data_IF_915000767498
#
_entry.id   IF_915000767498
#
_cell.length_a   1.000
_cell.length_b   1.000
_cell.length_c   1.000
_cell.angle_alpha   90.00
_cell.angle_beta   90.00
_cell.angle_gamma   90.00
#
_symmetry.space_group_name_H-M   'P 1'
#
loop_
_entity.id
_entity.type
_entity.pdbx_description
1 polymer ?
#
# COMPACT_ATOMS: atom_id res chain seq x y z
N UNK A 1 30.56 23.26 41.67
CA UNK A 1 29.13 22.61 41.63
C UNK A 1 28.07 23.09 40.81
N UNK A 2 28.21 21.81 39.39
CA UNK A 2 27.28 21.59 38.48
C UNK A 2 26.18 20.84 39.15
N UNK A 3 25.06 21.11 38.83
CA UNK A 3 23.93 20.43 39.30
C UNK A 3 23.78 19.45 38.34
N UNK A 4 23.34 17.88 38.71
CA UNK A 4 23.47 17.04 38.05
C UNK A 4 21.88 16.64 37.24
N UNK A 5 21.81 16.75 36.48
CA UNK A 5 20.23 16.70 35.45
C UNK A 5 19.46 15.11 35.65
N UNK A 6 18.33 15.11 36.53
CA UNK A 6 17.95 13.69 36.95
C UNK A 6 17.26 13.34 35.20
N UNK A 7 17.42 11.91 35.14
CA UNK A 7 16.94 11.27 34.01
C UNK A 7 15.63 11.36 33.61
N UNK A 8 15.28 11.88 32.39
CA UNK A 8 13.77 11.94 32.30
C UNK A 8 12.76 10.86 31.93
N UNK A 9 11.70 10.60 32.84
CA UNK A 9 10.78 9.82 32.28
C UNK A 9 10.61 9.25 30.91
N UNK A 10 10.50 8.15 30.80
CA UNK A 10 9.91 7.29 29.77
C UNK A 10 8.67 7.95 29.11
N UNK A 11 8.50 7.96 27.55
CA UNK A 11 6.92 8.84 27.29
C UNK A 11 6.29 7.23 27.63
N UNK A 12 4.71 7.82 27.39
CA UNK A 12 3.71 6.37 27.61
C UNK A 12 3.84 6.24 25.54
N UNK A 13 4.20 4.92 25.69
CA UNK A 13 3.42 4.32 24.41
C UNK A 13 2.08 4.96 24.02
N UNK A 14 1.96 5.03 22.64
CA UNK A 14 0.79 5.21 22.34
C UNK A 14 -0.70 4.15 22.15
N UNK A 15 -1.86 4.44 22.76
CA UNK A 15 -2.96 3.39 22.90
C UNK A 15 -2.79 2.64 21.48
N UNK A 16 -3.61 1.77 21.28
CA UNK A 16 -3.98 0.91 20.32
C UNK A 16 -4.54 1.81 19.18
N UNK A 17 -4.19 1.69 18.20
CA UNK A 17 -5.39 2.44 17.24
C UNK A 17 -6.38 1.27 17.25
N UNK A 18 -8.05 2.32 17.15
CA UNK A 18 -9.20 0.98 16.98
C UNK A 18 -9.12 0.20 15.57
N UNK A 19 -9.25 -0.90 15.92
CA UNK A 19 -9.62 -1.82 14.86
C UNK A 19 -10.76 -1.71 13.92
N UNK A 20 -10.00 -1.46 12.47
CA UNK A 20 -10.76 -0.26 11.12
C UNK A 20 -12.28 -1.46 11.38
N UNK A 21 -13.07 -1.05 11.17
CA UNK A 21 -14.55 -1.69 11.11
C UNK A 21 -14.05 -2.95 9.47
N UNK A 22 -14.87 -3.84 9.71
CA UNK A 22 -14.61 -4.73 8.71
C UNK A 22 -15.06 -4.16 7.21
N UNK A 23 -14.35 -4.52 6.50
CA UNK A 23 -14.73 -3.80 5.31
C UNK A 23 -15.84 -4.38 4.53
N UNK A 24 -17.01 -3.84 3.92
CA UNK A 24 -18.09 -4.60 3.01
C UNK A 24 -17.17 -5.86 1.86
N UNK A 25 -18.18 -6.21 2.12
CA UNK A 25 -17.91 -8.01 1.13
C UNK A 25 -17.44 -7.38 -0.30
N UNK A 26 -16.89 -7.61 -0.98
CA UNK A 26 -16.15 -6.84 -2.35
C UNK A 26 -17.42 -7.43 -3.46
N UNK A 27 -17.14 -6.24 -4.19
CA UNK A 27 -18.58 -6.76 -5.43
C UNK A 27 -18.16 -7.95 -6.07
N UNK A 28 -19.23 -8.63 -6.54
CA UNK A 28 -18.92 -10.03 -6.90
C UNK A 28 -18.53 -9.78 -8.45
N UNK A 29 -17.81 -8.66 -9.03
CA UNK A 29 -16.87 -8.75 -10.31
C UNK A 29 -16.03 -7.84 -10.54
N UNK A 30 -14.91 -7.80 -10.21
CA UNK A 30 -13.62 -7.46 -9.99
C UNK A 30 -13.34 -7.40 -11.41
N UNK A 31 -13.28 -6.04 -12.48
CA UNK A 31 -12.51 -6.18 -13.37
C UNK A 31 -11.20 -5.95 -13.82
N UNK A 32 -10.33 -7.33 -13.79
CA UNK A 32 -9.07 -7.39 -13.35
C UNK A 32 -7.87 -7.54 -14.59
N UNK A 33 -9.21 -6.97 -16.34
CA UNK A 33 -7.72 -6.96 -17.54
C UNK A 33 -8.21 -6.07 -18.09
N UNK A 34 -9.44 -5.31 -18.10
CA UNK A 34 -10.01 -4.11 -18.84
C UNK A 34 -8.94 -2.98 -19.10
N UNK A 35 -8.15 -3.07 -18.60
CA UNK A 35 -7.05 -2.03 -18.53
C UNK A 35 -5.16 -2.78 -18.65
N UNK A 36 -5.32 -4.13 -18.92
CA UNK A 36 -4.21 -4.53 -19.22
C UNK A 36 -2.96 -4.65 -20.17
N UNK A 37 -3.41 -4.17 -21.44
CA UNK A 37 -2.76 -2.65 -22.33
C UNK A 37 -1.91 -1.39 -21.76
N UNK A 38 -3.02 -0.80 -20.93
CA UNK A 38 -2.40 0.14 -20.45
C UNK A 38 -1.55 0.36 -19.36
N UNK A 39 -1.26 -1.06 -18.31
CA UNK A 39 -0.48 -1.26 -17.31
C UNK A 39 0.68 -2.14 -17.95
N UNK A 40 0.45 -3.00 -19.03
CA UNK A 40 1.49 -3.01 -19.79
C UNK A 40 2.60 -2.34 -20.56
N UNK A 41 1.75 -0.83 -21.14
CA UNK A 41 2.65 0.39 -21.75
C UNK A 41 3.54 1.12 -20.41
N UNK A 42 3.43 1.11 -19.05
CA UNK A 42 3.88 1.31 -18.50
C UNK A 42 5.22 0.49 -17.36
N UNK A 43 5.31 -1.40 -18.22
CA UNK A 43 6.02 -1.61 -17.55
C UNK A 43 5.81 -2.66 -16.57
N UNK A 44 4.52 -2.31 -16.23
CA UNK A 44 3.89 -3.50 -15.24
C UNK A 44 3.87 -5.16 -15.53
N UNK A 45 3.88 -6.39 -15.06
CA UNK A 45 4.11 -7.42 -15.21
C UNK A 45 3.71 -8.23 -13.99
N UNK A 46 2.69 -9.13 -14.59
CA UNK A 46 1.96 -10.76 -13.82
C UNK A 46 1.05 -9.83 -13.32
N UNK A 47 0.82 -10.27 -11.68
CA UNK A 47 -0.63 -9.56 -10.95
C UNK A 47 -0.68 -8.34 -10.94
N UNK A 48 0.40 -7.45 -11.05
CA UNK A 48 0.54 -5.95 -11.06
C UNK A 48 0.08 -5.21 -12.03
N UNK A 49 -0.33 -5.90 -13.31
CA UNK A 49 -1.27 -5.62 -14.53
C UNK A 49 -2.73 -5.81 -13.70
N UNK A 50 -2.58 -6.65 -13.04
CA UNK A 50 -4.42 -7.02 -12.38
C UNK A 50 -4.95 -6.05 -11.30
N UNK A 51 -4.25 -5.93 -10.47
CA UNK A 51 -4.01 -4.83 -9.54
C UNK A 51 -4.27 -3.57 -10.05
N UNK A 52 -3.49 -3.31 -11.05
CA UNK A 52 -3.56 -1.86 -11.76
C UNK A 52 -5.38 -1.98 -12.61
N UNK A 53 -5.77 -2.67 -12.80
CA UNK A 53 -6.73 -2.84 -13.90
C UNK A 53 -8.14 -2.59 -12.90
N UNK A 54 -7.99 -3.08 -11.89
CA UNK A 54 -8.72 -4.10 -10.52
C UNK A 54 -9.36 -2.13 -9.86
N UNK A 55 -8.02 -1.78 -9.35
CA UNK A 55 -7.91 -0.84 -8.80
C UNK A 55 -8.44 0.82 -9.76
N UNK A 56 -8.03 0.57 -11.02
CA UNK A 56 -8.93 1.67 -12.03
C UNK A 56 -10.21 1.54 -12.21
N UNK A 57 -10.39 -0.14 -12.30
CA UNK A 57 -11.74 -0.13 -12.82
C UNK A 57 -12.86 -0.04 -11.13
N UNK A 58 -12.84 0.06 -9.88
CA UNK A 58 -13.35 -0.47 -8.94
C UNK A 58 -13.18 1.81 -8.43
N UNK A 59 -11.71 2.55 -8.32
CA UNK A 59 -11.97 3.35 -7.82
C UNK A 59 -11.97 5.03 -8.56
N UNK A 60 -12.04 4.86 -9.92
CA UNK A 60 -11.60 5.59 -11.01
C UNK A 60 -10.11 6.07 -11.39
N UNK A 61 -9.54 5.45 -10.39
CA UNK A 61 -7.77 6.81 -10.02
C UNK A 61 -7.22 6.12 -11.21
N UNK A 62 -7.08 7.07 -12.22
CA UNK A 62 -5.76 7.14 -13.31
C UNK A 62 -4.33 7.32 -13.19
N UNK A 63 -4.29 8.19 -11.98
CA UNK A 63 -2.38 8.27 -11.40
C UNK A 63 -2.33 6.79 -10.46
N UNK A 64 -1.85 6.09 -11.39
CA UNK A 64 -1.14 4.56 -10.63
C UNK A 64 0.62 5.08 -11.37
N UNK A 65 1.46 4.56 -10.64
CA UNK A 65 2.59 4.80 -11.11
C UNK A 65 3.13 2.98 -10.66
N UNK A 66 4.28 2.64 -11.05
CA UNK A 66 4.80 1.34 -11.57
C UNK A 66 6.38 1.46 -11.45
N UNK A 67 6.50 0.24 -12.55
CA UNK A 67 8.14 -0.26 -13.13
C UNK A 67 9.15 1.26 -13.11
N UNK A 68 10.49 0.81 -12.18
CA UNK A 68 11.32 1.72 -12.49
C UNK A 68 12.44 1.04 -12.82
N UNK A 69 13.33 1.76 -14.60
CA UNK A 69 14.31 0.82 -14.44
C UNK A 69 15.41 1.08 -13.49
N UNK A 70 16.76 -0.09 -13.03
CA UNK A 70 17.80 -0.08 -12.34
C UNK A 70 17.03 0.10 -10.56
N UNK A 71 15.85 -0.25 -10.70
CA UNK A 71 15.11 0.04 -9.13
C UNK A 71 15.48 -2.24 -8.38
N UNK A 72 16.40 -2.31 -7.42
CA UNK A 72 16.86 -3.81 -7.36
C UNK A 72 15.23 -4.39 -6.44
N UNK A 73 14.47 -3.52 -6.54
CA UNK A 73 13.21 -4.14 -5.82
C UNK A 73 12.17 -4.59 -6.86
N UNK A 74 11.24 -4.50 -6.40
CA UNK A 74 9.85 -5.51 -6.64
C UNK A 74 8.77 -4.23 -7.90
N UNK A 75 9.74 -2.94 -7.98
CA UNK A 75 9.54 -2.05 -8.98
C UNK A 75 10.39 -1.95 -10.11
N UNK A 76 11.44 -2.42 -9.77
CA UNK A 76 12.84 -2.86 -10.88
C UNK A 76 12.22 -4.08 -11.61
N UNK A 77 11.15 -4.82 -11.38
CA UNK A 77 10.86 -6.01 -12.13
C UNK A 77 9.54 -5.95 -12.51
N UNK A 78 8.54 -5.06 -12.03
CA UNK A 78 7.41 -4.80 -12.64
C UNK A 78 6.28 -5.12 -11.83
N UNK A 79 6.66 -5.63 -10.92
CA UNK A 79 5.74 -6.43 -10.17
C UNK A 79 4.96 -5.18 -8.68
N UNK A 80 5.16 -4.21 -8.91
CA UNK A 80 4.97 -3.42 -7.65
C UNK A 80 3.77 -1.68 -8.49
N UNK A 81 3.03 -1.49 -7.80
CA UNK A 81 1.76 -0.51 -8.14
C UNK A 81 1.98 0.89 -7.20
N UNK A 82 2.22 1.92 -7.02
CA UNK A 82 1.68 3.07 -6.61
C UNK A 82 0.69 3.43 -6.69
N UNK A 83 -0.48 3.25 -6.28
CA UNK A 83 -1.48 4.23 -6.27
C UNK A 83 -1.40 5.33 -5.82
N UNK A 84 -1.37 6.99 -6.66
CA UNK A 84 -1.75 8.05 -5.59
C UNK A 84 -2.81 7.98 -4.95
N UNK A 85 -2.35 8.85 -3.97
CA UNK A 85 -4.19 9.39 -3.20
C UNK A 85 -4.00 10.86 -2.78
N UNK A 86 -5.25 11.05 -3.17
CA UNK A 86 -5.33 12.60 -2.84
C UNK A 86 -6.04 13.00 -1.15
N UNK A 87 -6.59 11.92 -0.59
CA UNK A 87 -7.14 12.26 0.64
C UNK A 87 -7.01 10.70 1.64
N UNK A 88 -6.93 10.82 2.43
CA UNK A 88 -6.84 9.58 3.77
C UNK A 88 -7.87 8.38 3.52
N UNK A 89 -8.90 8.49 2.94
CA UNK A 89 -10.46 7.60 3.12
C UNK A 89 -10.38 6.78 1.76
N UNK A 90 -9.75 7.86 0.27
CA UNK A 90 -9.81 6.77 -0.72
C UNK A 90 -8.34 5.82 -0.32
N UNK A 91 -7.17 6.27 0.36
CA UNK A 91 -6.21 5.75 0.58
C UNK A 91 -7.32 3.65 0.99
N UNK A 92 -7.05 4.52 2.37
CA UNK A 92 -7.69 3.37 3.27
C UNK A 92 -9.00 2.52 2.88
N UNK A 93 -9.29 3.01 1.50
CA UNK A 93 -10.53 2.29 1.36
C UNK A 93 -9.76 0.97 0.17
N UNK A 94 -8.93 1.69 -0.99
CA UNK A 94 -7.88 0.75 -2.00
C UNK A 94 -7.18 -0.07 -1.27
N UNK A 95 -6.38 0.27 -0.04
CA UNK A 95 -5.81 -0.87 1.07
C UNK A 95 -7.02 -1.96 1.15
N UNK A 96 -7.83 -1.15 1.89
CA UNK A 96 -8.98 -2.48 2.32
C UNK A 96 -9.56 -3.49 1.41
N UNK A 97 -9.13 -2.95 0.05
CA UNK A 97 -9.99 -3.52 -1.13
C UNK A 97 -8.94 -4.62 -1.71
N UNK A 98 -7.73 -4.27 -1.74
CA UNK A 98 -6.55 -4.57 -2.13
C UNK A 98 -6.55 -6.09 -1.11
N UNK A 99 -6.40 -5.30 0.07
CA UNK A 99 -6.50 -6.58 1.55
C UNK A 99 -7.47 -8.10 1.23
N UNK A 100 -8.91 -7.41 0.98
CA UNK A 100 -10.02 -8.40 0.68
C UNK A 100 -9.69 -9.27 -0.40
N UNK A 101 -8.71 -8.73 -1.60
CA UNK A 101 -8.38 -9.66 -2.82
C UNK A 101 -6.82 -10.04 -2.75
N UNK A 102 -6.61 -10.19 -1.57
CA UNK A 102 -4.73 -10.39 -1.61
C UNK A 102 -4.72 -11.66 -2.22
N UNK A 103 -5.37 -12.67 -1.54
CA UNK A 103 -5.34 -14.05 -2.46
C UNK A 103 -5.55 -13.87 -4.38
N UNK A 104 -6.32 -13.24 -4.53
CA UNK A 104 -6.88 -12.86 -5.82
C UNK A 104 -5.78 -12.44 -6.50
N UNK A 105 -5.57 -11.37 -6.38
CA UNK A 105 -4.06 -10.32 -6.75
C UNK A 105 -3.02 -10.68 -6.62
N UNK A 106 -2.41 -11.95 -5.57
CA UNK A 106 -1.03 -12.16 -5.09
C UNK A 106 -0.56 -11.21 -4.58
N UNK A 107 -1.03 -10.90 -3.82
CA UNK A 107 -0.21 -9.66 -2.85
C UNK A 107 0.96 -10.75 -2.57
N UNK A 108 1.62 -9.76 -1.85
CA UNK A 108 2.80 -10.24 -1.25
C UNK A 108 3.02 -9.32 0.10
N UNK A 109 3.18 -8.27 0.09
CA UNK A 109 2.52 -6.65 0.89
C UNK A 109 2.08 -5.37 0.15
N UNK A 110 1.10 -4.88 1.53
CA UNK A 110 1.21 -3.84 1.03
C UNK A 110 1.54 -2.49 2.29
N UNK A 111 2.09 -1.13 1.81
CA UNK A 111 2.60 -0.75 2.43
C UNK A 111 1.58 0.96 2.53
N UNK A 112 1.32 1.90 3.76
CA UNK A 112 0.57 2.60 3.54
C UNK A 112 0.08 3.41 5.12
N UNK A 113 0.27 4.66 4.58
CA UNK A 113 0.39 5.61 6.07
C UNK A 113 1.81 5.18 7.19
N UNK A 114 2.98 4.44 6.62
CA UNK A 114 3.88 4.16 7.58
C UNK A 114 3.65 2.86 8.34
N UNK A 115 2.66 2.08 7.83
CA UNK A 115 2.41 0.96 8.10
C UNK A 115 2.63 -0.43 7.14
N UNK A 116 2.80 -1.59 7.04
CA UNK A 116 2.75 -2.42 6.40
C UNK A 116 1.93 -4.01 6.45
N UNK A 117 1.60 -4.32 5.76
CA UNK A 117 0.50 -5.64 5.95
C UNK A 117 1.05 -6.83 4.91
N UNK A 118 0.78 -7.53 5.76
CA UNK A 118 1.10 -9.25 4.62
C UNK A 118 -0.18 -9.86 5.04
N UNK A 119 -0.39 -11.07 3.81
CA UNK A 119 -1.47 -12.02 4.00
C UNK A 119 -1.53 -12.59 5.11
N UNK A 120 -2.72 -12.76 5.40
CA UNK A 120 -2.42 -13.69 6.94
C UNK A 120 -2.49 -12.70 8.21
N UNK A 121 -2.19 -11.12 8.29
CA UNK A 121 -1.35 -11.05 9.02
C UNK A 121 -2.19 -9.75 9.68
N UNK A 122 -2.00 -9.04 10.49
CA UNK A 122 -2.31 -7.63 11.16
C UNK A 122 -1.23 -6.65 10.58
N UNK A 123 -1.85 -5.14 10.42
CA UNK A 123 -1.02 -3.95 10.19
C UNK A 123 0.26 -3.89 11.08
N UNK A 124 1.58 -3.34 10.57
CA UNK A 124 2.84 -3.44 11.30
C UNK A 124 3.42 -2.07 11.13
N UNK A 125 3.44 -1.45 12.34
CA UNK A 125 4.22 -0.16 12.07
C UNK A 125 5.52 0.21 11.94
N UNK A 126 6.03 0.89 11.01
CA UNK A 126 7.12 1.24 10.09
C UNK A 126 8.06 2.19 11.09
N UNK A 127 9.34 1.74 11.24
CA UNK A 127 10.48 3.56 11.44
C UNK A 127 9.71 4.73 10.19
N UNK A 128 10.16 5.41 10.76
CA UNK A 128 10.04 6.80 9.75
C UNK A 128 11.59 6.99 9.03
N UNK A 129 10.63 7.41 7.47
CA UNK A 129 11.82 6.95 6.73
C UNK A 129 11.95 8.31 6.04
N UNK A 130 11.62 9.50 7.55
CA UNK A 130 12.15 10.86 6.68
C UNK A 130 10.87 11.63 5.87
N UNK A 131 9.59 11.40 5.44
CA UNK A 131 8.76 12.26 4.63
C UNK A 131 7.61 11.68 4.30
N UNK A 132 6.84 12.23 3.41
CA UNK A 132 5.58 11.66 2.99
C UNK A 132 5.25 10.76 2.32
N UNK A 133 6.18 11.41 1.03
CA UNK A 133 6.38 9.67 0.13
C UNK A 133 7.10 8.64 0.71
N UNK A 134 8.06 8.81 1.44
CA UNK A 134 9.24 7.69 2.15
C UNK A 134 8.31 6.71 3.16
N UNK A 135 7.11 7.66 3.65
CA UNK A 135 6.17 7.01 4.94
C UNK A 135 4.97 6.45 4.06
N UNK A 136 4.86 6.71 2.92
CA UNK A 136 3.27 6.10 2.38
C UNK A 136 2.34 6.85 2.58
N UNK A 137 2.28 8.29 2.68
CA UNK A 137 0.71 8.94 3.18
C UNK A 137 0.58 9.40 2.04
N UNK A 138 1.25 9.37 0.69
CA UNK A 138 0.46 10.77 -0.48
C UNK A 138 0.07 9.40 -1.30
N UNK A 139 0.58 7.83 -1.21
CA UNK A 139 0.32 6.17 -2.05
C UNK A 139 -0.12 5.43 -1.48
N UNK A 140 -1.08 4.26 -1.84
CA UNK A 140 -0.39 3.33 -1.23
C UNK A 140 -0.01 2.06 -2.45
N UNK A 141 1.52 1.77 -1.53
CA UNK A 141 1.98 0.78 -2.26
C UNK A 141 1.61 -0.58 -2.39
N UNK A 142 1.81 -1.24 -2.99
CA UNK A 142 1.31 -2.70 -3.43
C UNK A 142 2.10 -2.95 -3.90
N UNK A 143 2.83 -4.47 -3.54
CA UNK A 143 3.59 -5.08 -3.77
C UNK A 143 2.99 -7.01 -4.33
N UNK A 144 3.37 -7.48 -5.36
CA UNK A 144 2.90 -8.54 -5.78
C UNK A 144 3.59 -9.73 -6.07
N UNK A 145 3.45 -10.73 -5.87
CA UNK A 145 4.56 -11.76 -6.58
C UNK A 145 4.96 -12.23 -7.88
N UNK A 146 5.74 -12.72 -8.30
CA UNK A 146 5.90 -12.60 -9.55
C UNK A 146 5.63 -13.66 -10.53
#
# INVERSE_FOLDING_TARGET
MIPAEAPAAPSPAPAPAPAAPAAPAPPKTVSTSAFDAAAARIGLRGYARVVYSAVRSTFGITNIGGYRAGDPRDHGTGHAVDVMITNRATGDAVAAYVIAHASEFHVKYIIWRQRIWFPGGSWKAMADRGGVTANHYDHVHISVTS
#
